data_IF_614003298358
#
_entry.id   IF_614003298358
#
_cell.length_a   1.000
_cell.length_b   1.000
_cell.length_c   1.000
_cell.angle_alpha   90.00
_cell.angle_beta   90.00
_cell.angle_gamma   90.00
#
_symmetry.space_group_name_H-M   'P 1'
#
loop_
_entity.id
_entity.type
_entity.pdbx_description
1 polymer ?
#
# COMPACT_ATOMS: atom_id res chain seq x y z
N UNK A 1 -3.17 -11.66 -2.00
CA UNK A 1 -2.97 -10.62 -2.77
C UNK A 1 -1.85 -9.85 -1.97
N UNK A 2 -0.56 -9.31 -2.28
CA UNK A 2 0.04 -8.24 -1.36
C UNK A 2 -0.15 -6.86 -2.51
N UNK A 3 -0.69 -6.02 -2.26
CA UNK A 3 -0.25 -4.53 -2.52
C UNK A 3 0.08 -3.50 -1.31
N UNK A 4 1.33 -3.15 -1.64
CA UNK A 4 1.67 -1.79 -0.66
C UNK A 4 2.61 -1.12 -1.26
N UNK A 5 2.92 0.34 -0.70
CA UNK A 5 4.10 1.11 -0.74
C UNK A 5 4.97 0.77 0.25
N UNK A 6 5.91 0.96 -0.25
CA UNK A 6 7.27 0.63 0.51
C UNK A 6 7.66 1.79 1.67
N UNK A 7 6.28 2.97 1.87
CA UNK A 7 6.19 3.86 2.74
C UNK A 7 5.68 3.18 3.99
N UNK A 8 5.54 3.87 5.41
CA UNK A 8 4.78 3.26 6.09
C UNK A 8 3.11 3.46 6.08
N UNK A 9 2.84 4.50 5.47
CA UNK A 9 1.55 4.96 5.02
C UNK A 9 1.44 5.18 3.30
N UNK A 10 0.71 4.54 2.25
CA UNK A 10 0.71 4.87 1.22
C UNK A 10 -0.06 6.81 0.92
N UNK A 11 -0.02 7.16 0.04
CA UNK A 11 -0.06 8.27 -0.11
C UNK A 11 -2.21 9.31 0.30
N UNK A 12 -2.66 7.91 -0.35
CA UNK A 12 -4.11 7.76 -0.48
C UNK A 12 -4.45 7.38 1.08
N UNK A 13 -3.36 6.40 1.60
CA UNK A 13 -4.15 6.23 3.24
C UNK A 13 -3.92 7.66 4.00
N UNK A 14 -3.11 8.33 3.67
CA UNK A 14 -2.69 9.32 4.92
C UNK A 14 -3.75 10.63 4.18
N UNK A 15 -3.86 10.77 3.16
CA UNK A 15 -5.24 11.75 2.57
C UNK A 15 -6.89 11.35 2.62
N UNK A 16 -6.70 9.83 2.90
CA UNK A 16 -7.92 9.09 3.62
C UNK A 16 -8.22 9.61 4.90
N UNK A 17 -6.99 9.48 5.82
CA UNK A 17 -6.98 9.59 6.72
C UNK A 17 -7.20 11.52 7.44
N UNK A 18 -6.51 11.94 6.58
CA UNK A 18 -7.00 13.51 6.91
C UNK A 18 -8.70 13.90 6.62
N UNK A 19 -9.50 13.18 5.42
CA UNK A 19 -10.54 13.76 5.17
C UNK A 19 -11.46 13.18 6.10
N UNK A 20 -11.23 12.08 6.78
CA UNK A 20 -11.74 11.39 8.17
C UNK A 20 -11.97 12.34 9.08
N UNK A 21 -10.94 13.63 9.20
CA UNK A 21 -10.65 14.13 10.40
C UNK A 21 -10.18 12.70 11.52
N UNK A 22 -8.94 11.77 11.22
CA UNK A 22 -8.38 10.85 11.96
C UNK A 22 -6.70 11.57 12.14
N UNK A 23 -6.48 10.66 13.05
CA UNK A 23 -4.76 10.70 13.50
C UNK A 23 -4.35 9.35 12.87
N UNK A 24 -2.93 9.07 12.23
CA UNK A 24 -2.80 7.89 11.84
C UNK A 24 -2.34 6.95 13.33
N UNK A 25 -2.40 5.74 12.94
CA UNK A 25 -2.04 4.79 13.99
C UNK A 25 -0.65 4.89 15.10
N UNK A 26 0.43 5.26 14.16
CA UNK A 26 1.30 5.21 14.13
C UNK A 26 1.80 6.56 13.54
N UNK A 27 3.58 6.69 14.02
CA UNK A 27 4.17 7.94 12.84
C UNK A 27 3.75 7.91 11.44
N UNK A 28 3.78 8.78 10.60
CA UNK A 28 3.87 8.06 9.34
C UNK A 28 5.03 8.84 7.88
N UNK A 29 5.36 9.84 8.73
CA UNK A 29 6.12 10.91 8.10
C UNK A 29 6.71 12.33 9.05
N UNK A 30 7.05 13.02 8.45
CA UNK A 30 8.02 14.32 9.29
C UNK A 30 6.96 15.79 8.93
N UNK A 31 6.77 16.28 9.76
CA UNK A 31 6.23 17.48 9.91
C UNK A 31 7.67 18.42 9.32
N UNK A 32 6.98 19.95 9.01
CA UNK A 32 8.01 20.68 8.78
C UNK A 32 9.05 21.16 9.45
N UNK A 33 9.54 20.46 10.67
CA UNK A 33 10.16 21.15 11.90
C UNK A 33 10.99 19.38 11.57
N UNK A 34 10.59 18.38 10.99
CA UNK A 34 11.75 17.63 10.98
C UNK A 34 11.22 16.69 12.01
N UNK A 35 10.24 16.82 12.91
CA UNK A 35 9.18 15.70 13.88
C UNK A 35 8.45 14.54 13.23
N UNK A 36 8.84 13.28 13.55
CA UNK A 36 8.08 12.35 13.80
C UNK A 36 6.52 12.79 14.14
N UNK A 37 5.98 12.37 13.11
CA UNK A 37 4.17 13.29 13.53
C UNK A 37 2.98 11.85 12.68
N UNK A 38 2.19 11.83 13.73
CA UNK A 38 1.03 10.74 13.37
C UNK A 38 -0.55 11.92 12.64
N UNK A 39 -0.20 13.02 12.63
CA UNK A 39 -0.74 14.07 11.36
C UNK A 39 -0.70 14.17 10.32
N UNK A 40 -1.87 13.50 9.51
CA UNK A 40 -1.43 13.54 8.04
C UNK A 40 -1.74 14.70 7.27
N UNK A 41 -2.23 15.91 8.17
CA UNK A 41 -2.02 17.39 7.48
C UNK A 41 -0.84 17.55 7.70
N UNK A 42 -0.13 17.76 8.22
CA UNK A 42 1.24 17.73 8.59
C UNK A 42 2.49 17.32 7.78
N UNK A 43 1.84 15.86 7.89
CA UNK A 43 2.71 15.07 6.69
C UNK A 43 2.48 15.33 5.01
N UNK A 44 1.56 15.84 4.78
CA UNK A 44 0.96 16.57 3.25
C UNK A 44 1.53 17.79 3.13
N UNK A 45 1.84 18.70 4.18
CA UNK A 45 2.49 19.82 3.80
C UNK A 45 4.18 19.65 3.50
N UNK A 46 5.02 18.31 3.67
CA UNK A 46 6.11 17.99 3.12
C UNK A 46 6.23 17.12 2.33
N UNK A 47 5.42 15.84 2.30
CA UNK A 47 5.70 14.71 2.02
C UNK A 47 6.86 13.95 2.01
N UNK A 48 7.07 14.30 3.19
CA UNK A 48 8.18 13.48 4.08
C UNK A 48 7.25 12.60 4.56
N UNK A 49 7.44 11.38 3.87
CA UNK A 49 6.94 9.83 4.28
C UNK A 49 8.00 8.97 5.20
N UNK A 50 7.40 8.38 6.00
CA UNK A 50 8.53 7.17 6.77
C UNK A 50 8.44 5.76 6.09
N UNK A 51 9.90 5.27 5.52
CA UNK A 51 9.88 4.47 4.85
C UNK A 51 9.73 3.17 5.93
N UNK A 52 8.53 2.23 4.95
CA UNK A 52 8.15 0.81 5.79
C UNK A 52 9.42 0.11 6.83
N UNK A 53 9.70 0.07 8.20
CA UNK A 53 10.73 -0.42 8.54
C UNK A 53 11.78 0.49 8.77
N UNK A 54 11.77 1.15 8.26
CA UNK A 54 12.82 2.37 8.81
C UNK A 54 13.85 2.54 7.48
N UNK A 55 15.57 2.25 7.74
CA UNK A 55 16.18 2.01 7.08
C UNK A 55 15.93 0.44 5.73
N UNK A 56 15.22 -0.16 6.14
CA UNK A 56 14.97 -1.56 5.34
C UNK A 56 14.24 -0.89 4.19
N UNK A 57 13.12 -0.68 4.58
CA UNK A 57 12.19 0.05 3.59
C UNK A 57 12.51 1.19 2.85
N UNK A 58 13.71 2.34 2.87
CA UNK A 58 14.48 2.98 2.11
C UNK A 58 15.38 2.00 1.52
N UNK A 59 16.15 1.50 2.19
CA UNK A 59 17.30 0.11 1.12
C UNK A 59 16.28 -0.33 -0.13
N UNK A 60 14.58 -1.03 0.54
CA UNK A 60 14.14 -1.53 -0.33
C UNK A 60 13.72 -0.62 -1.80
N UNK A 61 13.29 0.52 -1.34
CA UNK A 61 13.28 1.64 -2.57
C UNK A 61 14.17 1.81 -3.51
N UNK A 62 15.31 2.16 -2.90
CA UNK A 62 16.60 2.77 -3.64
C UNK A 62 16.76 1.59 -4.66
N UNK A 63 16.25 0.15 -3.56
CA UNK A 63 16.98 -0.80 -5.09
C UNK A 63 16.32 -1.62 -5.99
N UNK A 64 14.97 -0.98 -5.71
CA UNK A 64 13.77 -1.13 -6.90
C UNK A 64 13.63 0.10 -7.89
N UNK A 65 14.10 1.75 -7.42
CA UNK A 65 14.22 2.30 -8.12
C UNK A 65 15.05 1.62 -9.37
N UNK A 66 16.60 1.47 -9.00
CA UNK A 66 17.65 0.72 -9.77
C UNK A 66 17.25 0.06 -10.54
N UNK A 67 16.57 -1.24 -9.88
CA UNK A 67 16.45 -2.41 -11.33
C UNK A 67 15.38 -1.67 -12.55
N UNK A 68 15.01 -1.03 -11.70
CA UNK A 68 13.32 -0.40 -12.99
C UNK A 68 13.83 0.33 -13.95
N UNK A 69 14.53 1.36 -13.33
CA UNK A 69 15.57 2.59 -14.22
C UNK A 69 16.71 1.74 -14.80
N UNK A 70 17.43 0.78 -15.05
CA UNK A 70 18.13 -0.05 -15.23
C UNK A 70 17.96 -0.93 -16.35
N UNK A 71 16.71 -1.79 -16.06
CA UNK A 71 16.20 -2.79 -16.58
C UNK A 71 15.19 -2.07 -18.18
N UNK A 72 14.38 -0.63 -17.58
CA UNK A 72 13.60 -0.31 -19.09
C UNK A 72 14.57 0.85 -19.18
N UNK A 73 15.47 0.88 -19.13
CA UNK A 73 16.07 2.67 -19.40
C UNK A 73 15.35 3.57 -19.64
N UNK A 74 14.79 3.70 -18.14
CA UNK A 74 13.73 4.93 -18.32
C UNK A 74 14.24 6.20 -17.14
N UNK A 75 12.99 6.45 -16.59
CA UNK A 75 13.05 7.48 -15.44
C UNK A 75 13.37 7.09 -14.00
N UNK A 76 14.01 7.56 -13.51
CA UNK A 76 14.22 7.09 -11.98
C UNK A 76 13.30 7.84 -11.27
N UNK A 77 13.18 7.65 -10.31
CA UNK A 77 11.89 8.64 -8.89
C UNK A 77 12.60 9.51 -9.02
N UNK A 78 14.33 10.22 -8.77
CA UNK A 78 14.41 11.21 -8.85
C UNK A 78 14.09 12.22 -10.17
N UNK A 79 13.97 11.96 -11.61
CA UNK A 79 13.80 12.06 -12.63
C UNK A 79 12.23 12.52 -12.75
N UNK A 80 11.67 11.60 -12.37
CA UNK A 80 10.25 11.70 -12.51
C UNK A 80 9.84 12.80 -11.49
N UNK A 81 10.68 13.06 -10.10
CA UNK A 81 9.66 14.42 -9.54
C UNK A 81 10.41 15.55 -10.12
N UNK A 82 11.12 15.88 -11.27
CA UNK A 82 10.97 16.70 -11.83
C UNK A 82 10.63 17.15 -12.51
N UNK A 83 9.18 16.21 -13.28
CA UNK A 83 8.44 16.51 -14.08
C UNK A 83 7.22 17.42 -13.70
N UNK A 84 6.86 17.36 -12.19
CA UNK A 84 5.81 17.98 -11.47
C UNK A 84 4.54 16.94 -11.51
N UNK A 85 4.46 15.95 -12.26
CA UNK A 85 3.65 15.05 -12.77
C UNK A 85 4.47 13.82 -12.11
N UNK A 86 3.53 12.66 -11.91
CA UNK A 86 3.89 11.11 -12.19
C UNK A 86 3.72 10.91 -13.39
N UNK A 87 4.78 10.85 -14.34
CA UNK A 87 4.81 10.48 -15.82
C UNK A 87 5.67 9.90 -16.27
N UNK A 88 6.09 8.84 -16.88
CA UNK A 88 6.91 8.05 -17.49
C UNK A 88 7.53 6.99 -16.62
N UNK A 89 6.41 6.26 -16.15
CA UNK A 89 6.83 5.84 -14.86
C UNK A 89 7.61 3.96 -15.55
N UNK A 90 8.89 4.31 -14.82
CA UNK A 90 9.60 2.63 -15.03
C UNK A 90 8.86 1.39 -13.98
N UNK A 91 8.07 0.75 -15.05
CA UNK A 91 7.54 -1.09 -14.28
C UNK A 91 8.65 -2.15 -14.79
N UNK A 92 8.33 -2.97 -13.66
CA UNK A 92 9.22 -4.56 -13.87
C UNK A 92 7.93 -5.24 -13.46
N UNK A 93 7.62 -6.57 -14.59
CA UNK A 93 6.44 -7.49 -14.50
C UNK A 93 7.37 -8.89 -14.40
N UNK A 94 6.74 -9.34 -13.55
CA UNK A 94 7.62 -10.81 -13.14
C UNK A 94 6.86 -11.93 -13.00
N UNK A 95 6.51 -12.61 -14.00
CA UNK A 95 5.43 -13.84 -13.84
C UNK A 95 6.05 -15.45 -13.75
N UNK A 96 5.90 -16.06 -12.88
CA UNK A 96 6.66 -17.07 -12.75
C UNK A 96 5.16 -18.01 -12.51
N UNK A 97 5.51 -19.49 -13.16
CA UNK A 97 3.89 -20.51 -13.50
C UNK A 97 5.20 -21.48 -12.15
N UNK A 98 3.58 -21.50 -11.46
CA UNK A 98 4.56 -22.47 -10.49
C UNK A 98 4.06 -24.24 -10.70
N UNK A 99 2.97 -24.23 -11.60
CA UNK A 99 2.98 -25.56 -12.38
C UNK A 99 4.34 -26.12 -13.12
N UNK A 100 5.35 -24.84 -13.36
CA UNK A 100 6.65 -25.90 -13.91
C UNK A 100 7.35 -26.31 -12.89
N UNK A 101 6.97 -26.05 -11.57
CA UNK A 101 8.06 -26.77 -10.27
C UNK A 101 7.26 -28.09 -9.53
N UNK A 102 5.73 -27.53 -9.46
CA UNK A 102 5.04 -28.59 -8.92
C UNK A 102 3.31 -29.03 -9.66
N UNK A 103 3.64 -29.82 -9.10
CA UNK A 103 1.79 -30.17 -9.29
C UNK A 103 0.81 -28.95 -8.99
N UNK A 104 -0.59 -29.01 -9.23
CA UNK A 104 -1.63 -28.26 -8.77
C UNK A 104 -1.76 -28.41 -7.41
N UNK A 105 -2.23 -29.57 -7.41
CA UNK A 105 -2.42 -30.40 -5.97
C UNK A 105 -1.65 -30.10 -4.92
N UNK A 106 0.15 -30.02 -5.36
CA UNK A 106 1.04 -30.03 -4.07
C UNK A 106 0.87 -28.37 -4.25
N UNK A 107 0.72 -27.51 -4.77
CA UNK A 107 1.23 -25.99 -4.67
C UNK A 107 -0.59 -25.65 -4.12
N UNK A 108 -1.59 -26.14 -3.98
CA UNK A 108 -2.64 -26.26 -3.59
C UNK A 108 -2.44 -26.25 -2.02
N UNK A 109 -2.16 -27.99 -1.41
CA UNK A 109 -1.97 -28.25 -0.17
C UNK A 109 -1.11 -27.29 0.48
N UNK A 110 0.42 -26.67 -0.45
CA UNK A 110 1.20 -25.81 -0.07
C UNK A 110 0.99 -24.72 0.83
N UNK A 111 0.08 -23.95 -0.01
CA UNK A 111 -0.74 -22.74 0.50
C UNK A 111 -1.35 -23.20 1.49
N UNK A 112 -2.81 -23.89 1.05
CA UNK A 112 -3.25 -24.22 2.26
C UNK A 112 -3.24 -24.15 3.51
N UNK A 113 -1.90 -24.97 3.73
CA UNK A 113 -1.30 -25.51 4.95
C UNK A 113 -0.73 -23.74 5.92
N UNK A 114 0.04 -22.86 4.86
CA UNK A 114 0.61 -21.54 5.22
C UNK A 114 -0.49 -20.77 5.56
N UNK A 115 -1.52 -20.71 5.18
CA UNK A 115 -3.36 -20.55 5.48
C UNK A 115 -3.73 -20.67 6.65
N UNK A 116 -3.80 -21.67 6.78
CA UNK A 116 -3.87 -22.58 8.24
C UNK A 116 -3.21 -22.19 9.21
N UNK A 117 -1.82 -22.30 9.27
CA UNK A 117 -1.28 -21.72 10.47
C UNK A 117 -1.24 -20.61 10.52
N UNK A 118 -1.06 -19.65 9.57
CA UNK A 118 -1.39 -17.92 10.07
C UNK A 118 -2.50 -17.80 10.80
N UNK A 119 -3.76 -18.33 10.09
CA UNK A 119 -5.10 -18.02 11.08
C UNK A 119 -5.07 -19.03 12.06
N UNK A 120 -4.53 -19.88 12.67
CA UNK A 120 -4.12 -20.80 13.87
C UNK A 120 -3.41 -19.74 14.94
N UNK A 121 -2.68 -18.59 14.56
CA UNK A 121 -1.77 -17.64 15.11
C UNK A 121 -2.76 -17.28 15.80
N UNK A 122 -2.61 -17.05 17.29
CA UNK A 122 -2.72 -16.02 18.03
C UNK A 122 -2.79 -14.46 18.42
N UNK A 123 -3.85 -14.12 17.91
CA UNK A 123 -3.89 -13.00 17.95
C UNK A 123 -3.62 -11.48 19.28
N UNK A 124 -2.70 -10.73 18.53
CA UNK A 124 -1.66 -9.99 19.29
C UNK A 124 -2.75 -8.94 20.67
N UNK A 125 -3.98 -8.87 20.16
CA UNK A 125 -5.10 -8.29 21.45
C UNK A 125 -5.90 -9.24 21.59
N UNK A 126 -6.64 -9.52 22.56
CA UNK A 126 -7.78 -10.47 23.02
C UNK A 126 -9.14 -10.05 22.44
N UNK A 127 -9.28 -11.17 21.44
CA UNK A 127 -10.66 -10.92 21.16
C UNK A 127 -10.46 -10.33 19.52
N UNK A 128 -9.31 -10.40 19.41
CA UNK A 128 -8.71 -9.81 17.58
C UNK A 128 -9.10 -11.10 16.94
N UNK A 129 -8.35 -10.75 15.50
CA UNK A 129 -8.50 -11.66 14.58
C UNK A 129 -7.10 -12.00 13.67
N UNK A 130 -6.46 -13.07 13.43
CA UNK A 130 -5.32 -12.81 12.36
C UNK A 130 -6.08 -12.67 10.97
N UNK A 131 -5.77 -11.86 10.10
CA UNK A 131 -5.67 -11.48 8.70
C UNK A 131 -4.65 -11.73 7.74
N UNK A 132 -4.63 -13.06 6.79
CA UNK A 132 -3.51 -12.74 5.72
C UNK A 132 -3.66 -11.59 4.34
N UNK A 133 -2.94 -10.87 3.75
CA UNK A 133 -3.01 -10.22 2.74
C UNK A 133 -3.65 -10.80 1.28
N UNK A 134 -5.02 -9.94 1.77
CA UNK A 134 -5.75 -10.40 0.78
C UNK A 134 -7.22 -10.36 1.35
N UNK A 135 -7.42 -11.05 2.32
CA UNK A 135 -8.44 -11.36 3.17
C UNK A 135 -9.65 -10.61 3.50
N UNK A 136 -9.15 -9.23 4.39
CA UNK A 136 -9.68 -7.83 4.11
C UNK A 136 -10.38 -7.48 2.88
N UNK A 137 -9.87 -7.39 1.57
CA UNK A 137 -10.16 -7.09 0.06
C UNK A 137 -11.45 -7.67 -0.08
N UNK A 138 -11.32 -9.23 0.36
CA UNK A 138 -12.13 -10.12 -0.51
C UNK A 138 -13.63 -9.81 0.55
N UNK A 139 -13.92 -10.21 2.09
CA UNK A 139 -14.62 -9.33 2.63
C UNK A 139 -15.26 -8.18 2.55
N UNK A 140 -14.02 -7.33 2.62
CA UNK A 140 -14.89 -5.63 1.87
C UNK A 140 -15.35 -5.62 1.03
N UNK A 141 -14.71 -6.33 -0.24
CA UNK A 141 -15.46 -6.61 -1.58
C UNK A 141 -17.27 -7.19 -1.29
N UNK A 142 -17.24 -8.40 -1.12
CA UNK A 142 -18.71 -8.70 -0.40
C UNK A 142 -19.17 -8.20 0.16
N UNK A 143 -19.21 -7.22 1.42
CA UNK A 143 -19.79 -5.80 2.03
C UNK A 143 -20.65 -5.21 0.97
N UNK A 144 -19.57 -4.79 0.04
CA UNK A 144 -19.70 -3.49 -0.80
C UNK A 144 -20.54 -3.89 -1.77
N UNK A 145 -20.03 -5.77 -2.39
CA UNK A 145 -21.67 -5.75 -2.96
C UNK A 145 -22.77 -6.02 -2.72
N UNK A 146 -22.70 -6.43 -1.47
CA UNK A 146 -24.26 -6.32 -0.79
C UNK A 146 -24.81 -5.12 -0.44
N UNK A 147 -24.31 -4.38 0.06
CA UNK A 147 -24.59 -2.68 1.05
C UNK A 147 -23.61 -1.77 0.18
N UNK A 148 -23.12 -1.46 -0.96
CA UNK A 148 -22.70 -0.57 -1.92
C UNK A 148 -21.42 -0.33 -1.55
N UNK A 149 -20.74 0.74 -2.20
CA UNK A 149 -19.19 1.21 -1.76
C UNK A 149 -19.63 2.47 -1.01
N UNK A 150 -19.11 2.40 -0.02
CA UNK A 150 -19.24 4.21 0.91
C UNK A 150 -18.18 4.82 -0.06
N UNK A 151 -18.35 5.90 0.07
CA UNK A 151 -17.36 7.16 -0.63
C UNK A 151 -17.34 8.45 0.47
N UNK A 152 -16.73 8.99 0.62
CA UNK A 152 -16.47 10.32 1.31
C UNK A 152 -17.44 11.48 0.49
N UNK A 153 -18.03 12.26 1.16
CA UNK A 153 -18.77 13.14 0.54
C UNK A 153 -17.90 13.94 -0.19
N UNK A 154 -16.68 14.63 0.08
CA UNK A 154 -15.70 15.12 -0.43
C UNK A 154 -15.49 14.77 -1.68
N UNK A 155 -14.98 13.89 -1.46
CA UNK A 155 -15.07 13.16 -2.92
C UNK A 155 -15.89 12.83 -3.68
N UNK A 156 -17.02 12.62 -3.25
CA UNK A 156 -18.24 12.09 -4.49
C UNK A 156 -18.44 13.70 -5.12
N UNK A 157 -18.50 15.14 -4.53
CA UNK A 157 -18.81 16.11 -4.82
C UNK A 157 -17.64 16.97 -6.19
N UNK A 158 -16.25 16.45 -5.92
CA UNK A 158 -15.43 16.47 -6.89
C UNK A 158 -15.90 15.61 -7.75
N UNK A 159 -16.39 14.45 -7.83
CA UNK A 159 -17.01 14.02 -9.00
C UNK A 159 -17.60 13.94 -9.45
N UNK A 160 -18.81 14.73 -9.24
CA UNK A 160 -20.25 15.32 -9.73
C UNK A 160 -19.57 16.37 -9.95
N UNK A 161 -18.26 17.16 -9.69
CA UNK A 161 -17.90 18.41 -10.79
C UNK A 161 -17.43 18.32 -11.80
N UNK A 162 -16.80 16.97 -12.54
CA UNK A 162 -15.84 16.72 -13.51
C UNK A 162 -16.93 16.15 -14.50
N UNK A 163 -18.32 16.16 -14.39
CA UNK A 163 -19.25 15.66 -15.49
C UNK A 163 -20.00 17.37 -16.26
N UNK A 164 -19.24 18.56 -15.87
CA UNK A 164 -19.38 19.70 -16.22
C UNK A 164 -18.12 20.03 -17.52
#
# INVERSE_FOLDING_TARGET
MVDCAVSQFSYGKIEETRLKGRQLPVPGGYDSEGNLTTDPAKIEETWRVLPMGYWKGSGISIALDLIATVLTNANSVSKIGTFGDEVGLSQVMIAIDPCKFNSVELTDRIVDEILADIKASQPAETGGEVFYPGEIELNTRQENLANGIPVIDEVWQTILSLER
#
